data_IF_730434006315
#
_entry.id   IF_730434006315
#
_cell.length_a   1.000
_cell.length_b   1.000
_cell.length_c   1.000
_cell.angle_alpha   90.00
_cell.angle_beta   90.00
_cell.angle_gamma   90.00
#
_symmetry.space_group_name_H-M   'P 1'
#
loop_
_entity.id
_entity.type
_entity.pdbx_description
1 polymer ?
#
# COMPACT_ATOMS: atom_id res chain seq x y z
N UNK A 1 -2.74 14.14 -17.99
CA UNK A 1 -3.78 12.72 -17.81
C UNK A 1 -4.56 12.56 -17.32
N UNK A 2 -5.45 11.46 -17.80
CA UNK A 2 -6.61 10.66 -17.33
C UNK A 2 -6.51 9.45 -16.80
N UNK A 3 -6.90 10.06 -15.37
CA UNK A 3 -6.12 9.11 -13.90
C UNK A 3 -7.66 8.38 -13.74
N UNK A 4 -7.11 7.02 -13.20
CA UNK A 4 -8.53 5.56 -13.01
C UNK A 4 -8.17 5.20 -11.26
N UNK A 5 -6.78 5.17 -11.14
CA UNK A 5 -6.83 4.35 -10.34
C UNK A 5 -5.30 5.47 -9.11
N UNK A 6 -5.29 5.46 -8.01
CA UNK A 6 -3.89 6.09 -7.65
C UNK A 6 -3.83 5.40 -6.35
N UNK A 7 -3.01 4.79 -5.66
CA UNK A 7 -2.83 3.66 -4.17
C UNK A 7 -1.21 4.41 -4.38
N UNK A 8 -1.53 4.27 -2.77
CA UNK A 8 -0.04 4.27 -1.82
C UNK A 8 0.55 3.27 -1.39
N UNK A 9 1.40 2.81 -1.50
CA UNK A 9 2.64 1.76 -1.79
C UNK A 9 4.12 1.87 -1.09
N UNK A 10 4.70 1.40 -0.28
CA UNK A 10 6.18 2.03 -0.16
C UNK A 10 6.79 0.76 -1.10
N UNK A 11 7.55 1.14 -1.87
CA UNK A 11 8.61 0.32 -2.84
C UNK A 11 9.77 0.42 -2.79
N UNK A 12 10.76 0.75 -1.69
CA UNK A 12 11.84 0.63 -1.48
C UNK A 12 11.77 0.18 0.39
N UNK A 13 10.72 0.12 1.16
CA UNK A 13 10.10 -0.20 2.77
C UNK A 13 10.94 1.01 3.60
N UNK A 14 11.49 1.86 2.80
CA UNK A 14 11.84 3.20 3.55
C UNK A 14 10.76 3.96 4.41
N UNK A 15 9.28 2.80 4.66
CA UNK A 15 8.46 3.66 5.75
C UNK A 15 7.32 4.50 5.20
N UNK A 16 8.12 5.22 4.00
CA UNK A 16 7.01 6.24 3.84
C UNK A 16 6.32 6.00 2.00
N UNK A 17 5.05 6.06 2.39
CA UNK A 17 4.47 4.91 0.82
C UNK A 17 4.61 6.25 -0.30
N UNK A 18 5.15 6.07 -1.60
CA UNK A 18 4.78 6.49 -2.33
C UNK A 18 3.22 6.29 -3.34
N UNK A 19 3.38 6.88 -4.23
CA UNK A 19 2.35 7.11 -5.05
C UNK A 19 2.16 6.48 -6.37
N UNK A 20 1.42 5.83 -7.23
CA UNK A 20 1.83 4.79 -8.10
C UNK A 20 -0.38 5.58 -8.96
N UNK A 21 -0.11 6.21 -9.99
CA UNK A 21 -0.79 6.38 -10.52
C UNK A 21 -1.07 5.71 -12.01
N UNK A 22 -2.77 5.26 -12.06
CA UNK A 22 -2.59 4.30 -13.34
C UNK A 22 -3.80 5.59 -14.33
N UNK A 23 -2.94 5.31 -15.67
CA UNK A 23 -4.20 6.53 -16.50
C UNK A 23 -4.36 6.17 -18.09
N UNK A 24 -5.41 6.59 -18.83
CA UNK A 24 -5.69 6.42 -20.05
C UNK A 24 -6.87 6.94 -19.99
N UNK A 25 -7.37 7.63 -21.29
CA UNK A 25 -8.33 8.35 -21.76
C UNK A 25 -9.59 7.27 -21.79
N UNK A 26 -10.88 7.43 -22.19
CA UNK A 26 -12.11 7.14 -22.10
C UNK A 26 -12.29 6.52 -23.08
N UNK A 27 -12.05 7.28 -24.40
CA UNK A 27 -12.48 6.95 -25.87
C UNK A 27 -11.12 6.91 -26.71
N UNK A 28 -10.89 6.01 -27.73
CA UNK A 28 -9.78 5.58 -28.36
C UNK A 28 -9.96 7.30 -29.38
N UNK A 29 -11.32 7.81 -29.81
CA UNK A 29 -11.58 8.90 -30.54
C UNK A 29 -10.29 9.84 -30.33
N UNK A 30 -10.09 10.14 -28.80
CA UNK A 30 -9.63 11.30 -28.64
C UNK A 30 -7.73 11.54 -29.42
N UNK A 31 -7.24 10.75 -29.81
CA UNK A 31 -5.92 10.73 -30.56
C UNK A 31 -6.42 11.59 -31.88
N UNK A 32 -7.27 11.41 -32.11
CA UNK A 32 -7.64 12.05 -33.63
C UNK A 32 -8.22 13.58 -33.78
N UNK A 33 -8.49 13.98 -32.26
CA UNK A 33 -8.81 15.13 -31.72
C UNK A 33 -7.71 16.09 -31.29
N UNK A 34 -6.14 15.81 -31.23
CA UNK A 34 -5.29 16.55 -31.29
C UNK A 34 -5.75 17.51 -29.68
N UNK A 35 -6.11 17.04 -28.71
CA UNK A 35 -6.45 17.65 -27.62
C UNK A 35 -5.41 17.60 -26.47
N UNK A 36 -3.93 16.87 -26.93
CA UNK A 36 -2.79 17.10 -25.89
C UNK A 36 -2.95 15.81 -24.79
N UNK A 37 -3.60 14.86 -24.64
CA UNK A 37 -3.48 13.55 -24.57
C UNK A 37 -4.23 12.85 -25.18
N UNK A 38 -4.07 11.53 -25.17
CA UNK A 38 -3.50 10.09 -25.82
C UNK A 38 -4.49 9.12 -25.12
N UNK A 39 -5.47 7.99 -25.96
CA UNK A 39 -6.05 6.86 -25.30
C UNK A 39 -5.21 6.06 -24.21
N UNK A 40 -3.74 5.83 -24.86
CA UNK A 40 -3.04 5.25 -24.30
C UNK A 40 -2.29 6.05 -23.40
N UNK A 41 -1.98 6.11 -22.16
CA UNK A 41 -1.29 7.14 -21.18
C UNK A 41 -0.09 6.32 -20.38
N UNK A 42 1.45 6.66 -20.16
CA UNK A 42 1.62 6.59 -19.14
C UNK A 42 1.54 6.12 -18.06
N UNK A 43 1.81 4.95 -16.74
CA UNK A 43 1.93 5.61 -15.60
C UNK A 43 2.40 6.32 -14.81
N UNK A 44 2.52 6.38 -13.86
CA UNK A 44 3.19 7.56 -12.96
C UNK A 44 3.54 6.84 -11.66
N UNK A 45 4.94 6.95 -10.98
CA UNK A 45 5.62 6.67 -10.60
C UNK A 45 5.88 7.75 -9.39
N UNK A 46 5.51 8.19 -8.03
CA UNK A 46 6.49 9.30 -7.45
C UNK A 46 6.91 9.11 -6.04
N UNK A 47 8.35 8.43 -5.78
CA UNK A 47 9.12 8.54 -4.67
C UNK A 47 8.62 9.33 -3.73
N UNK A 48 8.23 9.13 -2.65
CA UNK A 48 8.19 10.03 -1.35
C UNK A 48 9.15 10.31 -0.32
N UNK A 49 9.58 11.89 -0.55
CA UNK A 49 10.74 12.11 0.11
C UNK A 49 10.87 12.20 1.81
N UNK A 50 9.97 11.86 2.84
CA UNK A 50 9.71 11.94 3.71
C UNK A 50 9.62 13.09 4.31
N UNK A 51 9.71 14.54 3.69
CA UNK A 51 9.41 15.77 4.11
C UNK A 51 8.39 16.10 3.23
N UNK A 52 7.19 15.69 3.03
CA UNK A 52 5.93 15.66 2.85
C UNK A 52 6.11 16.35 1.09
N UNK A 53 7.00 16.14 0.22
CA UNK A 53 7.63 16.55 -1.11
C UNK A 53 7.87 14.89 -1.68
N UNK A 54 7.42 14.91 -3.14
CA UNK A 54 7.15 13.31 -4.13
C UNK A 54 7.94 14.11 -5.12
N UNK A 55 9.34 12.76 -5.39
CA UNK A 55 10.23 13.13 -6.83
C UNK A 55 9.29 12.09 -7.90
N UNK A 56 9.34 12.81 -9.34
CA UNK A 56 8.65 11.80 -10.27
C UNK A 56 9.88 10.66 -10.56
N UNK A 57 9.63 9.73 -10.52
CA UNK A 57 10.72 8.73 -10.59
C UNK A 57 10.02 7.32 -11.92
N UNK A 58 9.18 8.19 -12.79
CA UNK A 58 8.21 6.78 -13.52
C UNK A 58 9.73 6.77 -14.73
N UNK A 59 10.41 7.58 -15.22
CA UNK A 59 11.62 7.12 -16.21
C UNK A 59 12.36 6.42 -15.28
N UNK A 60 12.33 6.45 -14.40
CA UNK A 60 13.67 5.09 -14.14
C UNK A 60 13.07 3.98 -13.54
N UNK A 61 11.47 4.02 -13.05
CA UNK A 61 10.87 3.13 -12.94
C UNK A 61 10.77 2.00 -13.90
N UNK A 62 11.21 2.09 -15.12
CA UNK A 62 11.24 1.10 -16.28
C UNK A 62 9.81 1.06 -17.25
N UNK A 63 10.04 -0.20 -18.04
CA UNK A 63 9.10 -0.04 -19.04
C UNK A 63 7.62 -0.66 -18.72
N UNK A 64 7.76 -1.08 -17.49
CA UNK A 64 6.30 -1.23 -16.62
C UNK A 64 5.60 0.04 -16.15
N UNK A 65 6.50 1.40 -16.23
CA UNK A 65 5.81 2.55 -15.66
C UNK A 65 5.28 3.19 -17.20
N UNK A 66 6.99 3.18 -17.50
CA UNK A 66 6.73 4.48 -19.39
C UNK A 66 5.71 3.68 -20.48
N UNK A 67 5.74 2.46 -20.34
CA UNK A 67 4.70 1.90 -21.71
C UNK A 67 3.39 2.17 -21.23
N UNK A 68 3.47 3.42 -22.61
CA UNK A 68 1.63 3.95 -22.66
C UNK A 68 0.49 2.39 -22.58
N UNK A 69 -0.48 2.81 -21.51
CA UNK A 69 -1.64 1.58 -21.93
C UNK A 69 -3.23 2.55 -21.11
N UNK A 70 -3.87 2.01 -21.90
CA UNK A 70 -5.43 2.28 -21.30
C UNK A 70 -5.40 1.82 -20.19
N UNK A 71 -4.78 2.44 -19.61
CA UNK A 71 -4.99 1.60 -17.62
C UNK A 71 -6.80 2.04 -17.40
N UNK A 72 -6.78 0.81 -16.05
CA UNK A 72 -8.22 1.53 -15.46
C UNK A 72 -7.92 0.88 -14.27
N UNK A 73 -8.10 -0.38 -14.07
CA UNK A 73 -8.10 -0.82 -12.35
C UNK A 73 -7.01 -1.09 -11.98
N UNK A 74 -6.63 -0.77 -10.85
CA UNK A 74 -5.10 -1.70 -10.59
C UNK A 74 -5.47 -1.78 -8.80
N UNK A 75 -4.70 -3.06 -8.62
CA UNK A 75 -4.53 -3.53 -7.33
C UNK A 75 -2.99 -3.80 -6.44
N UNK A 76 -2.65 -3.63 -5.50
CA UNK A 76 -1.51 -3.35 -4.89
C UNK A 76 -1.14 -4.99 -3.84
N UNK A 77 -0.36 -5.26 -3.77
CA UNK A 77 0.09 -6.58 -2.85
C UNK A 77 1.63 -7.22 -2.94
N UNK A 78 1.94 -7.61 -2.15
CA UNK A 78 3.08 -8.67 -1.76
C UNK A 78 2.67 -10.01 -2.15
N UNK A 79 2.78 -10.03 -3.58
CA UNK A 79 2.66 -11.35 -4.64
C UNK A 79 3.66 -12.21 -4.09
N UNK A 80 4.65 -12.23 -3.41
CA UNK A 80 5.69 -13.75 -3.21
C UNK A 80 5.87 -13.33 -2.03
N UNK A 81 5.54 -12.77 -1.17
CA UNK A 81 5.80 -12.67 0.54
C UNK A 81 7.00 -12.64 0.80
N UNK A 82 7.37 -11.11 0.25
CA UNK A 82 9.00 -11.21 -0.15
C UNK A 82 9.38 -9.49 0.77
N UNK A 83 8.39 -8.90 1.04
CA UNK A 83 8.06 -7.51 1.37
C UNK A 83 8.31 -6.71 0.13
N UNK A 84 8.11 -6.88 -1.42
CA UNK A 84 7.87 -6.05 -2.32
C UNK A 84 6.82 -6.25 -3.45
N UNK A 85 6.25 -4.79 -2.43
CA UNK A 85 4.89 -4.50 -3.08
C UNK A 85 4.80 -4.52 -4.47
N UNK A 86 3.84 -5.13 -5.03
CA UNK A 86 3.42 -5.37 -6.41
C UNK A 86 2.78 -4.82 -7.07
N UNK A 87 2.21 -4.25 -8.34
CA UNK A 87 0.31 -4.09 -8.86
C UNK A 87 0.27 -4.55 -10.20
N UNK A 88 -0.89 -5.54 -9.73
CA UNK A 88 -1.52 -5.70 -10.84
C UNK A 88 -2.61 -4.86 -11.57
N UNK A 89 -2.17 -4.77 -13.10
CA UNK A 89 -3.25 -3.29 -13.76
C UNK A 89 -3.87 -4.08 -14.48
N UNK A 90 -5.56 -3.91 -14.30
CA UNK A 90 -6.40 -3.95 -15.68
C UNK A 90 -6.04 -2.88 -16.70
N UNK A 91 -5.85 -3.37 -18.09
CA UNK A 91 -6.13 -2.53 -19.11
C UNK A 91 -6.64 -2.71 -20.10
N UNK A 92 -7.67 -1.23 -20.53
CA UNK A 92 -8.49 -1.68 -21.21
C UNK A 92 -8.49 -2.58 -22.58
N UNK A 93 -9.17 -3.50 -23.25
CA UNK A 93 -9.18 -4.50 -24.11
C UNK A 93 -7.43 -4.87 -24.97
N UNK A 94 -6.56 -4.81 -23.64
CA UNK A 94 -5.38 -5.62 -23.75
C UNK A 94 -5.09 -6.65 -22.58
N UNK A 95 -3.81 -6.91 -22.48
CA UNK A 95 -3.53 -8.28 -21.44
C UNK A 95 -3.33 -7.16 -20.44
N UNK A 96 -3.64 -8.10 -18.93
CA UNK A 96 -3.44 -7.11 -17.77
C UNK A 96 -1.75 -6.70 -17.62
N UNK A 97 -1.41 -5.89 -17.02
CA UNK A 97 0.08 -5.66 -16.28
C UNK A 97 0.04 -6.16 -15.03
N UNK A 98 1.55 -6.78 -14.88
CA UNK A 98 2.41 -6.86 -13.75
C UNK A 98 3.69 -6.45 -13.91
N UNK A 99 3.24 -5.59 -12.73
CA UNK A 99 4.41 -4.40 -12.31
C UNK A 99 5.20 -5.19 -10.95
N UNK A 100 5.94 -6.23 -11.22
CA UNK A 100 6.44 -6.70 -10.29
C UNK A 100 8.08 -5.84 -9.71
N UNK A 101 7.96 -5.36 -8.58
CA UNK A 101 9.11 -4.63 -7.92
C UNK A 101 9.98 -5.72 -7.76
N UNK A 102 11.01 -4.76 -8.59
CA UNK A 102 12.80 -5.42 -8.50
C UNK A 102 13.77 -4.42 -7.91
N UNK A 103 13.05 -3.79 -6.99
CA UNK A 103 13.97 -2.58 -5.98
C UNK A 103 14.58 -3.69 -5.17
N UNK A 104 15.66 -3.82 -4.90
CA UNK A 104 16.81 -4.27 -3.95
C UNK A 104 17.14 -3.38 -2.95
N UNK A 105 16.48 -3.43 -1.34
CA UNK A 105 16.79 -2.57 -0.26
C UNK A 105 17.47 -3.44 0.45
N UNK A 106 18.21 -2.96 1.56
CA UNK A 106 18.28 -3.81 2.88
C UNK A 106 17.43 -3.05 3.96
N UNK A 107 16.71 -2.39 3.75
CA UNK A 107 15.81 -2.09 4.73
C UNK A 107 14.51 -3.47 4.94
N UNK A 108 14.13 -2.85 6.17
CA UNK A 108 13.09 -4.22 6.67
C UNK A 108 11.87 -3.66 6.66
N UNK A 109 10.65 -4.76 6.50
CA UNK A 109 9.20 -4.50 6.56
C UNK A 109 8.64 -5.22 7.39
N UNK A 110 6.71 -5.39 7.70
CA UNK A 110 6.62 -6.62 8.33
C UNK A 110 5.07 -6.10 7.79
N UNK A 111 4.19 -7.49 7.31
CA UNK A 111 2.86 -7.30 6.63
C UNK A 111 1.94 -7.94 8.03
N UNK A 112 0.81 -7.30 7.78
CA UNK A 112 -0.53 -7.73 9.21
C UNK A 112 -1.33 -8.40 8.18
N UNK A 113 -1.72 -9.54 8.16
CA UNK A 113 -2.66 -10.23 8.34
C UNK A 113 -3.61 -10.66 9.50
N UNK A 114 -5.16 -9.38 9.95
CA UNK A 114 -5.95 -9.33 10.54
C UNK A 114 -7.38 -10.89 10.15
N UNK A 115 -7.30 -11.35 11.72
CA UNK A 115 -8.13 -12.00 11.65
C UNK A 115 -9.33 -12.30 12.81
N UNK A 116 -10.72 -11.34 12.42
CA UNK A 116 -11.49 -10.74 13.26
C UNK A 116 -12.17 -12.53 13.81
N UNK A 117 -12.74 -12.36 15.36
CA UNK A 117 -13.40 -13.29 15.98
C UNK A 117 -14.59 -12.94 16.44
N UNK A 118 -14.88 -11.36 16.90
CA UNK A 118 -15.99 -11.07 16.86
C UNK A 118 -16.07 -9.70 15.70
N UNK A 119 -15.38 -8.70 15.37
CA UNK A 119 -15.66 -7.91 14.56
C UNK A 119 -15.35 -8.75 13.12
N UNK A 120 -15.61 -8.52 11.74
CA UNK A 120 -15.66 -8.91 10.87
C UNK A 120 -14.38 -9.65 10.81
N UNK A 121 -14.46 -11.12 9.97
CA UNK A 121 -13.64 -12.22 9.59
C UNK A 121 -12.16 -11.32 9.41
N UNK A 122 -12.13 -10.79 8.22
CA UNK A 122 -11.16 -9.74 7.59
C UNK A 122 -10.81 -8.65 8.35
N UNK A 123 -11.26 -8.43 9.46
CA UNK A 123 -10.77 -7.45 10.20
C UNK A 123 -10.44 -6.02 9.75
N UNK A 124 -11.47 -5.72 8.70
CA UNK A 124 -11.75 -4.36 7.82
C UNK A 124 -12.49 -3.00 8.72
N UNK A 125 -11.39 -2.40 8.61
CA UNK A 125 -11.67 -1.33 9.64
C UNK A 125 -10.36 -1.39 11.11
N UNK A 126 -10.15 -2.42 11.08
CA UNK A 126 -8.57 -2.63 11.83
C UNK A 126 -7.33 -1.82 11.87
N UNK A 127 -7.39 -0.27 12.77
CA UNK A 127 -6.62 0.09 12.41
C UNK A 127 -5.34 -0.39 13.37
N UNK A 128 -3.78 -0.04 12.37
CA UNK A 128 -2.82 -1.06 13.34
C UNK A 128 -1.87 0.30 13.20
N UNK A 129 -0.98 0.06 13.96
CA UNK A 129 0.08 0.97 14.45
C UNK A 129 0.98 -0.04 14.78
N UNK A 130 2.55 0.28 14.18
CA UNK A 130 3.68 -0.37 14.43
C UNK A 130 4.28 0.64 14.89
N UNK A 131 5.09 0.40 16.58
CA UNK A 131 6.14 1.13 16.59
C UNK A 131 7.58 0.44 16.14
N UNK A 132 8.56 1.17 15.45
CA UNK A 132 10.06 0.29 15.27
C UNK A 132 10.62 1.52 14.76
N UNK A 133 11.33 2.06 15.96
CA UNK A 133 12.52 2.74 16.12
C UNK A 133 12.57 3.77 16.59
N UNK A 134 12.48 5.11 15.46
CA UNK A 134 11.83 6.46 16.28
C UNK A 134 10.10 6.40 16.12
N UNK A 135 9.80 5.68 14.83
CA UNK A 135 8.41 6.32 14.30
C UNK A 135 7.35 5.22 14.50
N UNK A 136 6.27 6.00 14.77
CA UNK A 136 4.73 4.61 14.71
C UNK A 136 4.72 4.95 13.24
N UNK A 137 4.39 4.60 12.70
CA UNK A 137 3.27 3.95 11.42
C UNK A 137 1.90 3.44 12.23
N UNK A 138 1.18 3.82 11.28
CA UNK A 138 -0.23 3.84 11.39
C UNK A 138 -0.91 3.57 9.94
N UNK A 139 -1.72 2.65 9.36
CA UNK A 139 -2.45 2.37 8.85
C UNK A 139 -3.86 1.08 8.73
N UNK A 140 -4.78 0.78 8.13
CA UNK A 140 -6.24 0.46 8.29
C UNK A 140 -6.36 -0.43 7.46
N UNK A 141 -6.81 -1.91 7.67
CA UNK A 141 -7.29 -2.53 7.06
C UNK A 141 -8.42 -2.40 6.07
N UNK A 142 -8.15 -2.28 4.71
CA UNK A 142 -9.47 -1.31 3.74
C UNK A 142 -9.99 -2.71 2.99
N UNK A 143 -10.88 -2.61 2.57
CA UNK A 143 -11.42 -3.64 1.26
C UNK A 143 -12.10 -2.27 0.55
N UNK A 144 -12.20 -2.92 -0.84
CA UNK A 144 -12.34 -1.74 -2.35
C UNK A 144 -11.01 -0.48 -1.90
N UNK A 145 -10.08 -0.88 -3.44
CA UNK A 145 -8.94 -0.04 -3.81
C UNK A 145 -8.87 0.45 -5.31
N UNK A 146 -8.57 1.89 -5.58
CA UNK A 146 -8.81 2.00 -6.57
C UNK A 146 -9.65 1.56 -7.53
N UNK A 147 -9.67 1.93 -8.95
CA UNK A 147 -11.15 1.76 -9.64
C UNK A 147 -11.46 0.18 -10.23
N UNK A 148 -12.31 -0.45 -9.77
CA UNK A 148 -13.19 -1.70 -10.28
C UNK A 148 -12.40 -2.52 -9.77
N UNK A 149 -11.35 -2.69 -8.54
CA UNK A 149 -10.61 -3.55 -8.27
C UNK A 149 -10.39 -3.78 -6.74
N UNK A 150 -9.45 -4.70 -6.33
CA UNK A 150 -9.48 -4.79 -4.82
C UNK A 150 -7.99 -5.20 -4.29
N UNK A 151 -6.91 -4.65 -3.32
CA UNK A 151 -5.64 -4.97 -2.90
C UNK A 151 -6.03 -5.95 -2.41
N UNK A 152 -4.27 -6.81 -2.07
CA UNK A 152 -4.22 -6.88 -0.98
C UNK A 152 -4.65 -6.53 0.68
N UNK A 153 -5.28 -7.68 1.18
CA UNK A 153 -5.99 -7.14 2.83
C UNK A 153 -4.60 -6.76 3.77
N UNK A 154 -3.61 -7.95 3.69
CA UNK A 154 -2.46 -7.21 4.60
C UNK A 154 -1.96 -6.12 4.09
N UNK A 155 -1.87 -5.49 5.75
CA UNK A 155 -1.23 -4.10 6.15
C UNK A 155 0.13 -3.87 5.99
N UNK A 156 0.98 -3.69 5.06
CA UNK A 156 2.07 -3.77 5.00
C UNK A 156 2.65 -2.05 5.07
N UNK A 157 3.85 -2.66 5.76
CA UNK A 157 4.69 -1.50 6.44
C UNK A 157 6.05 -1.46 6.23
N UNK A 158 6.79 -0.50 5.21
CA UNK A 158 8.24 -0.38 5.54
C UNK A 158 9.08 0.15 7.18
N UNK A 159 9.92 -0.18 7.43
CA UNK A 159 10.58 -0.49 8.31
C UNK A 159 12.24 0.11 8.62
N UNK A 160 12.28 0.76 7.21
CA UNK A 160 13.43 1.70 7.00
C UNK A 160 14.81 0.42 7.32
N UNK A 161 16.02 1.23 8.24
CA UNK A 161 16.86 0.17 8.87
C UNK A 161 16.59 -0.48 10.49
N UNK A 162 14.62 -0.20 10.40
CA UNK A 162 14.80 -0.63 12.13
C UNK A 162 14.61 -2.52 11.93
N UNK A 163 15.27 -3.06 12.43
CA UNK A 163 15.60 -4.32 12.55
C UNK A 163 14.76 -5.10 13.27
N UNK A 164 13.86 -4.37 14.51
CA UNK A 164 13.06 -4.27 15.65
C UNK A 164 11.75 -3.58 15.70
N UNK A 165 10.66 -4.49 16.13
CA UNK A 165 9.65 -3.62 16.20
C UNK A 165 8.96 -3.68 18.01
N UNK A 166 9.44 -2.23 18.25
CA UNK A 166 8.69 -2.81 19.51
C UNK A 166 7.43 -3.03 20.51
N UNK A 167 6.58 -3.13 19.45
CA UNK A 167 5.36 -3.27 19.51
C UNK A 167 3.70 -3.25 18.57
N UNK A 168 3.50 -3.91 17.92
CA UNK A 168 2.27 -3.74 17.05
C UNK A 168 1.09 -3.66 18.11
N UNK A 169 0.16 -2.34 17.72
CA UNK A 169 -1.39 -2.35 18.51
C UNK A 169 -2.05 -2.40 17.15
N UNK A 170 -3.47 -3.36 17.70
CA UNK A 170 -3.96 -3.45 16.85
C UNK A 170 -5.79 -2.70 17.64
N UNK A 171 -5.97 -1.68 17.43
CA UNK A 171 -7.79 -1.65 17.39
C UNK A 171 -8.51 -1.71 16.58
N UNK A 172 -9.33 -2.93 17.04
CA UNK A 172 -10.18 -3.40 15.80
C UNK A 172 -11.74 -2.70 15.85
N UNK A 173 -12.28 -3.17 14.95
CA UNK A 173 -13.94 -2.69 14.96
C UNK A 173 -15.11 -2.31 16.20
N UNK A 174 -14.98 -3.32 16.95
CA UNK A 174 -15.28 -3.48 17.72
C UNK A 174 -15.05 -2.93 18.49
N UNK A 175 -13.83 -2.07 18.66
CA UNK A 175 -13.11 -1.34 19.88
C UNK A 175 -12.33 -2.01 20.54
N UNK A 176 -12.16 -3.02 20.51
CA UNK A 176 -10.98 -3.93 21.55
C UNK A 176 -9.71 -3.25 20.95
N UNK A 177 -8.86 -2.93 21.94
CA UNK A 177 -7.37 -2.21 21.30
C UNK A 177 -6.52 -3.71 22.31
N UNK A 178 -5.75 -4.32 21.48
CA UNK A 178 -4.71 -5.08 21.56
C UNK A 178 -3.11 -4.87 21.14
N UNK A 179 -2.37 -4.96 22.33
CA UNK A 179 -1.08 -4.85 21.49
C UNK A 179 -0.39 -6.67 21.45
N UNK A 180 0.66 -6.44 20.78
CA UNK A 180 1.31 -8.00 20.42
C UNK A 180 2.83 -7.40 19.96
N UNK A 181 3.61 -8.02 20.99
CA UNK A 181 4.96 -7.93 21.47
C UNK A 181 5.98 -8.89 20.94
N UNK A 182 7.10 -9.07 20.95
CA UNK A 182 8.20 -10.23 20.09
C UNK A 182 7.83 -10.40 18.70
N UNK A 183 7.20 -9.70 17.54
CA UNK A 183 6.87 -10.16 16.24
C UNK A 183 8.57 -9.87 15.90
N UNK A 184 8.97 -10.60 14.62
CA UNK A 184 9.67 -10.39 13.88
C UNK A 184 9.65 -9.49 12.91
N UNK A 185 10.76 -8.77 11.94
CA UNK A 185 10.86 -8.67 10.63
C UNK A 185 11.11 -9.33 9.95
N UNK A 186 10.39 -8.04 8.35
CA UNK A 186 10.50 -9.27 7.36
C UNK A 186 9.80 -10.85 7.22
N UNK A 187 8.70 -10.26 7.62
CA UNK A 187 7.38 -11.76 7.32
C UNK A 187 6.08 -10.83 7.43
N UNK A 188 5.11 -11.54 7.25
CA UNK A 188 3.99 -11.64 7.21
C UNK A 188 3.19 -12.74 8.42
N UNK A 189 2.83 -11.85 9.36
CA UNK A 189 2.51 -11.80 10.88
C UNK A 189 0.81 -11.93 10.58
N UNK A 190 0.12 -13.29 10.95
CA UNK A 190 -1.08 -13.21 10.99
C UNK A 190 -1.88 -13.03 12.55
N UNK A 191 -2.72 -11.93 12.80
CA UNK A 191 -2.81 -11.25 14.21
C UNK A 191 -4.37 -11.60 14.58
N UNK A 192 -4.40 -12.18 15.46
CA UNK A 192 -5.88 -12.48 16.06
C UNK A 192 -7.30 -11.97 16.83
N UNK A 193 -8.09 -11.12 16.42
CA UNK A 193 -8.88 -10.78 17.73
C UNK A 193 -8.97 -11.55 19.11
N UNK A 194 -8.44 -10.95 20.02
CA UNK A 194 -8.74 -11.70 21.40
C UNK A 194 -7.64 -12.70 22.02
N UNK A 195 -5.92 -12.40 20.91
CA UNK A 195 -5.62 -13.19 21.38
C UNK A 195 -4.17 -12.22 21.53
N UNK A 196 -4.21 -10.99 21.77
CA UNK A 196 -3.23 -9.75 21.86
C UNK A 196 -3.60 -9.10 23.78
N UNK A 197 -2.35 -8.48 23.77
CA UNK A 197 -2.25 -8.26 25.27
C UNK A 197 -3.37 -7.46 25.04
N UNK A 198 -4.10 -7.13 26.63
CA UNK A 198 -5.14 -5.86 26.79
C UNK A 198 -4.69 -4.41 26.49
N UNK A 199 -4.76 -3.45 25.82
CA UNK A 199 -4.49 -2.14 25.86
C UNK A 199 -5.13 -0.84 25.67
N UNK A 200 -5.02 0.01 26.30
CA UNK A 200 -5.77 1.26 26.52
C UNK A 200 -5.60 2.19 25.44
N UNK A 201 -6.59 3.09 25.21
CA UNK A 201 -6.37 3.97 23.66
C UNK A 201 -5.60 5.15 24.71
N UNK A 202 -4.91 5.69 23.64
CA UNK A 202 -3.68 6.62 23.63
C UNK A 202 -4.57 8.25 24.43
N UNK A 203 -4.81 8.57 25.50
CA UNK A 203 -5.85 9.47 25.72
C UNK A 203 -4.95 10.81 25.72
N UNK A 204 -3.73 10.93 25.39
CA UNK A 204 -3.09 12.11 25.72
C UNK A 204 -2.86 13.08 24.52
N UNK A 205 -4.09 12.72 23.34
CA UNK A 205 -4.00 13.83 22.16
C UNK A 205 -5.48 14.66 22.04
N UNK A 206 -6.48 14.98 23.21
CA UNK A 206 -7.02 15.88 22.78
C UNK A 206 -6.75 17.24 23.40
N UNK A 207 -6.08 17.89 23.68
CA UNK A 207 -5.25 19.18 24.14
C UNK A 207 -3.83 19.71 23.51
N UNK A 208 -4.33 19.83 22.15
CA UNK A 208 -3.67 21.05 21.29
C UNK A 208 -4.46 21.31 20.40
#
# INVERSE_FOLDING_TARGET
>A
YLGWGTMFLDVDNDGWPDLLLVNGHVYPEVDSQHLGSSYKEPRILFHNNGDGTYSDISALAGSGITTAASSRGMAVGDLWNDGRMSAVINNMNAAPSLLANQVKSTNHWIAIHTVGTKSNRDGIGARIRVKAGSRILVDEVRSGSSYISNSDMRVHFGLGKADKIEWVEIRWPTGLIEQFNNLGVDQVHTLREGSGNPAEPDTKRSQQ
#
